data_IF_274417651218
#
_entry.id   IF_274417651218
#
_cell.length_a   1.000
_cell.length_b   1.000
_cell.length_c   1.000
_cell.angle_alpha   90.00
_cell.angle_beta   90.00
_cell.angle_gamma   90.00
#
_symmetry.space_group_name_H-M   'P 1'
#
loop_
_entity.id
_entity.type
_entity.pdbx_description
1 polymer ?
#
# COMPACT_ATOMS: atom_id res chain seq x y z
N UNK A 1 2.64 -30.62 3.47
CA UNK A 1 2.50 -29.09 2.95
C UNK A 1 1.32 -28.28 3.75
N UNK A 2 0.90 -27.82 4.23
CA UNK A 2 0.39 -26.93 4.97
C UNK A 2 -0.47 -25.79 3.89
N UNK A 3 -1.83 -25.93 3.99
CA UNK A 3 -2.47 -25.15 2.81
C UNK A 3 -2.48 -23.47 3.17
N UNK A 4 -2.44 -22.92 1.84
CA UNK A 4 -2.04 -21.51 1.73
C UNK A 4 -3.03 -20.63 2.74
N UNK A 5 -2.27 -19.76 3.01
CA UNK A 5 -3.22 -19.06 4.14
C UNK A 5 -4.39 -18.29 3.21
N UNK A 6 -5.48 -18.13 3.82
CA UNK A 6 -6.41 -16.85 2.95
C UNK A 6 -6.49 -15.86 3.30
N UNK A 7 -7.08 -14.91 2.62
CA UNK A 7 -6.70 -13.30 2.57
C UNK A 7 -7.74 -13.08 4.35
N UNK A 8 -8.82 -13.82 4.70
CA UNK A 8 -9.74 -14.07 5.79
C UNK A 8 -8.66 -14.45 7.11
N UNK A 9 -7.99 -15.79 6.83
CA UNK A 9 -7.26 -15.98 8.27
C UNK A 9 -6.49 -14.73 7.98
N UNK A 10 -5.48 -14.45 7.47
CA UNK A 10 -4.23 -13.10 7.93
C UNK A 10 -4.87 -11.82 8.40
N UNK A 11 -6.59 -11.86 8.11
CA UNK A 11 -6.65 -10.20 8.76
C UNK A 11 -7.61 -10.81 10.09
N UNK A 12 -8.04 -11.87 10.42
CA UNK A 12 -8.05 -12.00 11.69
C UNK A 12 -6.85 -12.50 12.29
N UNK A 13 -5.58 -12.86 11.75
CA UNK A 13 -4.64 -13.61 12.40
C UNK A 13 -3.82 -11.37 13.07
N UNK A 14 -3.66 -10.87 12.46
CA UNK A 14 -2.68 -9.54 12.26
C UNK A 14 -3.68 -8.86 12.42
N UNK A 15 -5.11 -8.85 13.13
CA UNK A 15 -6.24 -8.14 13.44
C UNK A 15 -6.31 -7.13 12.71
N UNK A 16 -6.29 -6.72 11.11
CA UNK A 16 -6.80 -6.30 10.46
C UNK A 16 -8.43 -5.45 10.53
N UNK A 17 -8.57 -4.38 9.88
CA UNK A 17 -9.52 -3.59 10.13
C UNK A 17 -9.65 -2.85 8.66
N UNK A 18 -10.70 -2.59 8.61
CA UNK A 18 -11.20 -2.10 7.07
C UNK A 18 -10.83 -0.82 6.93
N UNK A 19 -10.08 -0.02 5.67
CA UNK A 19 -9.27 1.05 5.89
C UNK A 19 -9.90 1.92 4.66
N UNK A 20 -10.19 3.58 4.70
CA UNK A 20 -10.66 4.23 4.47
C UNK A 20 -10.60 4.38 2.49
N UNK A 21 -9.37 3.81 2.47
CA UNK A 21 -9.04 4.02 0.86
C UNK A 21 -9.19 2.49 0.35
N UNK A 22 -9.53 1.90 1.05
CA UNK A 22 -9.40 0.49 0.59
C UNK A 22 -8.84 -0.65 1.17
N UNK A 23 -9.31 -2.00 0.76
CA UNK A 23 -8.41 -3.14 1.66
C UNK A 23 -8.59 -3.25 3.33
N UNK A 24 -7.45 -3.74 3.62
CA UNK A 24 -7.49 -3.79 5.80
C UNK A 24 -6.18 -3.11 5.86
N UNK A 25 -6.30 -2.99 6.85
CA UNK A 25 -4.96 -2.56 7.48
C UNK A 25 -4.90 -2.70 9.06
N UNK A 26 -3.53 -2.69 9.82
CA UNK A 26 -3.06 -2.16 10.84
C UNK A 26 -1.99 -1.38 11.07
N UNK A 27 -1.96 -0.36 11.75
CA UNK A 27 -0.79 0.64 12.44
C UNK A 27 -0.06 -0.34 13.30
N UNK A 28 0.77 -0.31 12.70
CA UNK A 28 2.20 -1.30 13.67
C UNK A 28 3.26 -0.53 14.44
N UNK A 29 3.19 0.60 13.92
CA UNK A 29 4.24 2.11 14.40
C UNK A 29 3.75 3.33 14.18
N UNK A 30 4.34 4.29 15.35
CA UNK A 30 4.02 5.62 15.13
C UNK A 30 5.11 6.20 16.14
N UNK A 31 5.82 6.93 15.21
CA UNK A 31 7.05 7.69 15.92
C UNK A 31 6.53 9.15 16.52
N UNK A 32 7.56 9.68 18.05
CA UNK A 32 7.14 11.01 18.16
C UNK A 32 6.36 11.77 17.01
N UNK A 33 5.72 12.71 17.77
CA UNK A 33 5.59 13.82 16.86
C UNK A 33 7.21 14.55 16.41
N UNK A 34 7.36 15.17 15.33
CA UNK A 34 7.92 15.97 14.95
C UNK A 34 7.43 17.17 14.58
N UNK A 35 8.57 18.02 13.77
CA UNK A 35 7.80 19.01 13.10
C UNK A 35 6.51 19.59 12.53
N UNK A 36 5.87 20.62 13.59
CA UNK A 36 4.11 20.56 13.51
C UNK A 36 3.74 19.39 13.90
N UNK A 37 3.73 18.59 14.48
CA UNK A 37 3.16 17.66 15.23
C UNK A 37 2.80 16.44 14.67
N UNK A 38 3.59 16.09 13.38
CA UNK A 38 3.21 15.05 12.65
C UNK A 38 4.19 14.10 12.94
N UNK A 39 4.03 12.73 13.18
CA UNK A 39 5.67 12.15 13.33
C UNK A 39 6.39 11.81 12.43
N UNK A 40 7.51 11.41 13.17
CA UNK A 40 8.56 11.23 11.87
C UNK A 40 8.51 10.71 10.78
N UNK A 41 7.78 9.48 11.47
CA UNK A 41 7.25 8.33 10.72
C UNK A 41 6.12 7.18 10.93
N UNK A 42 5.65 6.66 10.70
CA UNK A 42 4.40 5.61 10.59
C UNK A 42 4.85 4.09 9.59
N UNK A 43 4.62 3.33 9.92
CA UNK A 43 4.28 2.44 9.77
C UNK A 43 2.94 1.25 9.66
N UNK A 44 2.18 0.17 8.30
CA UNK A 44 0.94 -0.30 8.74
C UNK A 44 1.64 -1.40 7.95
N UNK A 45 0.58 -2.36 8.40
CA UNK A 45 0.27 -3.47 7.65
C UNK A 45 -0.89 -3.85 6.60
N UNK A 46 -0.78 -3.78 5.66
CA UNK A 46 -1.67 -3.15 4.41
C UNK A 46 -2.20 -4.41 3.64
N UNK A 47 -2.95 -4.94 3.81
CA UNK A 47 -3.29 -6.13 2.71
C UNK A 47 -4.74 -5.64 1.98
N UNK A 48 -4.71 -6.53 0.27
CA UNK A 48 -5.64 -6.14 -0.60
C UNK A 48 -6.20 -7.56 -1.11
N UNK A 49 -7.75 -7.90 -1.11
CA UNK A 49 -8.07 -9.30 -1.38
C UNK A 49 -8.01 -9.02 -2.93
N UNK A 50 -8.12 -10.47 -3.62
CA UNK A 50 -8.94 -9.96 -5.29
C UNK A 50 -9.90 -9.09 -5.22
N UNK A 51 -10.01 -7.84 -6.31
CA UNK A 51 -10.91 -7.26 -6.61
C UNK A 51 -10.63 -6.21 -5.91
N UNK A 52 -9.86 -6.37 -4.63
CA UNK A 52 -9.68 -4.96 -4.07
C UNK A 52 -8.46 -3.45 -4.41
N UNK A 53 -9.61 -2.46 -4.31
CA UNK A 53 -8.30 -1.54 -4.89
C UNK A 53 -7.91 -0.33 -3.61
N UNK A 54 -6.70 -0.02 -3.61
CA UNK A 54 -6.45 1.02 -2.78
C UNK A 54 -6.72 2.66 -4.00
N UNK A 55 -7.62 3.03 -3.20
CA UNK A 55 -8.21 4.44 -4.43
C UNK A 55 -7.39 5.45 -4.35
N UNK A 56 -7.41 6.41 -5.67
CA UNK A 56 -6.42 7.48 -5.95
C UNK A 56 -6.18 7.84 -4.58
N UNK A 57 -4.56 8.08 -3.98
CA UNK A 57 -4.77 9.25 -3.23
C UNK A 57 -3.46 9.65 -3.02
N UNK A 58 -2.92 10.91 -2.42
CA UNK A 58 -1.96 11.33 -2.37
C UNK A 58 -1.03 11.56 -1.10
N UNK A 59 0.51 11.93 -0.34
CA UNK A 59 0.65 11.79 0.77
C UNK A 59 1.89 12.94 0.71
N UNK A 60 1.83 14.18 1.72
CA UNK A 60 2.91 15.12 1.16
C UNK A 60 4.16 14.71 1.80
N UNK A 61 4.16 13.50 1.92
CA UNK A 61 5.46 12.90 2.39
C UNK A 61 5.63 11.87 1.31
N UNK A 62 7.00 11.09 1.30
CA UNK A 62 7.49 9.85 0.69
C UNK A 62 6.76 8.77 1.30
N UNK A 63 6.18 8.06 0.57
CA UNK A 63 5.76 6.60 1.22
C UNK A 63 6.44 5.57 0.42
N UNK A 64 6.90 4.33 1.42
CA UNK A 64 7.88 3.07 0.74
C UNK A 64 6.97 2.16 0.70
N UNK A 65 6.46 1.56 -0.03
CA UNK A 65 5.62 0.25 -0.38
C UNK A 65 6.72 -1.10 -0.01
N UNK A 66 6.29 -2.06 0.63
CA UNK A 66 7.17 -3.14 0.53
C UNK A 66 6.21 -3.99 -0.02
N UNK A 67 6.72 -5.59 -0.61
CA UNK A 67 5.90 -6.59 -0.84
C UNK A 67 6.44 -7.61 0.28
N UNK A 68 5.78 -8.22 1.32
CA UNK A 68 6.02 -9.37 2.23
C UNK A 68 5.31 -10.77 1.89
N UNK A 69 3.97 -10.72 0.78
CA UNK A 69 3.67 -12.21 0.88
C UNK A 69 2.28 -12.03 0.08
N UNK A 70 2.23 -13.49 -0.86
CA UNK A 70 0.73 -13.38 -1.54
C UNK A 70 1.03 -13.10 -2.92
N UNK A 71 0.07 -12.84 -3.48
CA UNK A 71 0.78 -12.78 -5.32
C UNK A 71 1.04 -10.64 -5.43
N UNK A 72 1.90 -10.83 -6.69
CA UNK A 72 2.22 -9.52 -6.72
C UNK A 72 0.93 -8.31 -6.74
N UNK A 73 1.41 -7.00 -6.35
CA UNK A 73 0.94 -5.76 -6.18
C UNK A 73 1.39 -5.31 -7.55
N UNK A 74 -0.28 -4.63 -7.84
CA UNK A 74 0.44 -3.69 -9.20
C UNK A 74 -0.02 -1.97 -8.54
N UNK A 75 1.18 -1.29 -8.38
CA UNK A 75 1.02 -0.21 -7.97
C UNK A 75 1.10 0.80 -9.25
N UNK A 76 0.26 1.94 -9.31
CA UNK A 76 0.02 2.96 -10.26
C UNK A 76 0.45 4.29 -9.33
N UNK A 77 1.43 4.95 -10.14
CA UNK A 77 1.62 6.46 -10.03
C UNK A 77 1.88 7.45 -10.66
N UNK A 78 1.17 8.39 -10.63
CA UNK A 78 0.83 9.60 -11.88
C UNK A 78 1.77 10.57 -10.73
N UNK A 79 2.90 11.07 -11.52
CA UNK A 79 3.80 12.30 -11.23
C UNK A 79 3.62 13.21 -12.66
N UNK A 80 4.03 14.19 -12.43
CA UNK A 80 3.47 15.26 -13.47
C UNK A 80 2.35 14.59 -13.98
N UNK A 81 2.53 14.84 -15.61
CA UNK A 81 1.62 14.50 -16.58
C UNK A 81 1.88 12.62 -17.00
N UNK A 82 2.98 11.95 -16.46
CA UNK A 82 3.20 10.66 -16.43
C UNK A 82 2.19 9.82 -16.01
N UNK A 83 2.02 9.04 -16.20
CA UNK A 83 1.16 7.75 -15.33
C UNK A 83 2.12 6.42 -15.91
N UNK A 84 1.92 5.81 -14.56
CA UNK A 84 3.72 4.78 -14.76
C UNK A 84 2.79 3.52 -13.96
N UNK A 85 3.08 2.25 -14.14
CA UNK A 85 3.18 0.84 -13.47
C UNK A 85 4.33 -0.19 -13.08
N UNK A 86 3.96 -0.03 -11.77
CA UNK A 86 4.77 -0.96 -11.28
C UNK A 86 4.19 -2.30 -10.26
N UNK A 87 5.36 -3.14 -10.47
CA UNK A 87 5.01 -4.31 -9.58
C UNK A 87 5.59 -4.31 -8.95
N UNK A 88 5.11 -5.15 -7.83
CA UNK A 88 5.63 -4.95 -6.51
C UNK A 88 5.38 -6.41 -6.14
N UNK A 89 6.63 -7.62 -6.14
CA UNK A 89 6.83 -8.48 -5.48
C UNK A 89 8.00 -9.47 -5.91
N UNK A 90 8.11 -10.64 -5.55
CA UNK A 90 9.30 -11.55 -5.15
C UNK A 90 10.07 -12.15 -6.37
N UNK A 91 9.75 -11.86 -7.72
CA UNK A 91 10.40 -12.40 -8.92
C UNK A 91 10.95 -11.12 -9.37
N UNK A 92 11.67 -10.26 -9.21
CA UNK A 92 12.67 -9.66 -9.69
C UNK A 92 13.70 -9.80 -10.66
N UNK A 93 13.83 -10.54 -11.33
CA UNK A 93 14.35 -11.30 -12.81
C UNK A 93 12.99 -11.15 -13.59
N UNK A 94 11.79 -11.24 -13.40
CA UNK A 94 10.65 -10.96 -14.40
C UNK A 94 10.12 -9.20 -14.15
N UNK A 95 10.83 -8.48 -13.41
CA UNK A 95 10.22 -7.17 -13.24
C UNK A 95 9.57 -7.00 -12.24
N UNK A 96 9.64 -7.38 -11.15
CA UNK A 96 8.94 -6.79 -9.89
C UNK A 96 9.74 -6.53 -8.78
N UNK A 97 9.40 -5.71 -8.20
CA UNK A 97 10.55 -4.88 -7.41
C UNK A 97 10.15 -5.37 -5.88
N UNK A 98 10.88 -5.74 -5.19
CA UNK A 98 10.91 -5.90 -3.42
C UNK A 98 9.85 -4.70 -3.02
N UNK A 99 10.39 -3.56 -3.15
CA UNK A 99 10.06 -2.32 -2.55
C UNK A 99 10.04 -1.23 -3.89
N UNK A 100 9.06 0.01 -3.39
CA UNK A 100 8.89 0.97 -4.23
C UNK A 100 8.56 2.05 -3.52
N UNK A 101 9.14 3.43 -4.05
CA UNK A 101 9.07 4.44 -3.62
C UNK A 101 8.20 5.20 -4.25
N UNK A 102 7.31 5.91 -3.60
CA UNK A 102 6.33 6.67 -4.16
C UNK A 102 6.53 8.07 -3.31
N UNK A 103 7.28 8.97 -4.27
CA UNK A 103 7.31 10.39 -3.66
C UNK A 103 6.12 11.35 -3.52
N UNK A 104 6.63 12.09 -2.52
CA UNK A 104 5.93 13.45 -1.89
C UNK A 104 5.01 14.33 -2.78
N UNK A 105 3.85 13.83 -2.62
CA UNK A 105 2.70 14.82 -3.51
C UNK A 105 2.30 13.73 -4.32
N UNK A 106 3.10 12.61 -5.41
CA UNK A 106 2.71 12.04 -6.58
C UNK A 106 1.19 11.32 -6.16
N UNK A 107 0.37 11.18 -7.07
CA UNK A 107 -1.13 10.15 -6.94
C UNK A 107 -0.51 9.03 -7.09
N UNK A 108 -1.22 7.90 -5.89
CA UNK A 108 -0.93 6.14 -6.41
C UNK A 108 -2.26 5.94 -6.42
N UNK A 109 -2.37 4.35 -6.97
CA UNK A 109 -3.41 3.56 -6.45
C UNK A 109 -2.69 1.91 -6.62
N UNK A 110 -3.48 1.28 -5.69
CA UNK A 110 -2.84 -0.33 -6.29
C UNK A 110 -3.61 -1.46 -5.82
N UNK A 111 -3.79 -2.34 -6.49
CA UNK A 111 -4.27 -3.21 -6.50
C UNK A 111 -3.79 -4.96 -6.48
N UNK A 112 -4.36 -5.65 -5.87
CA UNK A 112 -3.75 -7.29 -5.99
C UNK A 112 -3.82 -7.69 -7.63
N UNK A 113 -2.47 -8.41 -7.61
CA UNK A 113 -2.63 -8.98 -9.10
C UNK A 113 -3.38 -10.52 -9.05
N UNK A 114 -3.87 -10.79 -7.62
CA UNK A 114 -4.03 -12.53 -7.44
C UNK A 114 -4.88 -12.84 -6.17
N UNK A 115 -4.95 -13.42 -6.09
CA UNK A 115 -6.04 -13.57 -4.22
C UNK A 115 -5.73 -13.06 -3.16
N UNK A 116 -4.87 -12.47 -3.01
CA UNK A 116 -4.42 -11.23 -2.12
C UNK A 116 -3.31 -10.99 -1.98
N UNK A 117 -2.58 -9.68 -1.61
CA UNK A 117 -1.43 -9.11 -1.13
C UNK A 117 -0.99 -8.72 0.25
N UNK A 118 -0.23 -8.95 0.98
CA UNK A 118 0.54 -8.39 1.97
C UNK A 118 1.50 -7.46 1.84
N UNK A 119 1.14 -5.77 1.62
CA UNK A 119 1.98 -5.05 1.35
C UNK A 119 2.20 -3.90 2.33
N UNK A 120 2.72 -3.98 3.12
CA UNK A 120 3.11 -3.03 4.34
C UNK A 120 3.50 -1.96 3.73
N UNK A 121 3.11 -0.82 4.32
CA UNK A 121 3.96 0.92 3.65
C UNK A 121 4.69 1.51 4.76
N UNK A 122 5.20 2.57 4.48
CA UNK A 122 5.72 3.61 5.85
C UNK A 122 5.12 4.75 5.20
N UNK A 123 4.30 5.54 5.57
CA UNK A 123 3.73 6.94 5.68
C UNK A 123 3.78 7.78 6.83
N UNK A 124 3.98 9.41 6.62
CA UNK A 124 3.90 10.21 7.57
C UNK A 124 2.52 11.26 7.20
N UNK A 125 2.38 11.67 8.01
CA UNK A 125 0.83 12.83 7.92
C UNK A 125 0.92 13.11 7.10
N UNK A 126 -0.60 13.53 6.68
CA UNK A 126 -0.91 14.65 5.14
C UNK A 126 -1.57 13.48 4.32
N UNK A 127 -2.33 12.88 4.14
CA UNK A 127 -2.93 11.84 3.25
C UNK A 127 -3.56 12.24 3.01
N UNK A 128 -4.13 12.44 1.44
CA UNK A 128 -4.96 12.89 0.49
C UNK A 128 -5.74 12.02 0.13
N UNK A 129 -7.22 11.78 -0.16
CA UNK A 129 -8.21 10.77 -0.69
C UNK A 129 -8.44 11.42 -1.95
N UNK A 130 -8.52 10.95 -2.66
CA UNK A 130 -9.13 10.89 -4.01
C UNK A 130 -10.69 10.67 -3.84
N UNK A 131 -11.95 11.32 -5.00
CA UNK A 131 -13.38 11.11 -4.51
C UNK A 131 -12.96 9.60 -5.32
N UNK A 132 -14.59 8.46 -5.08
CA UNK A 132 -14.56 7.73 -5.69
C UNK A 132 -14.50 8.00 -7.04
N UNK A 133 -13.87 6.84 -8.11
CA UNK A 133 -14.04 7.06 -9.80
C UNK A 133 -12.89 7.75 -10.23
N UNK A 134 -11.88 8.76 -9.51
CA UNK A 134 -11.27 9.68 -9.53
C UNK A 134 -9.96 8.85 -10.60
N UNK A 135 -9.42 9.18 -11.89
CA UNK A 135 -8.32 8.97 -12.48
C UNK A 135 -7.41 10.30 -12.62
N UNK A 136 -6.48 10.32 -12.35
CA UNK A 136 -5.40 11.69 -12.57
C UNK A 136 -4.70 11.51 -13.83
#
# INVERSE_FOLDING_TARGET
MAAPLTADEIIAHLKLVPHPEGGYFRETFRDEPGHKGRSHSTAILYLLRAGEMSRWHRVDAAEMWHGYGGTPLLLEVKHGEGRHEYRLGPDWLKGEHPHLLVPAGDWQSARSLGAWTLAPGFDFAGHELAPEGFEP
#
